data_IF_492555672459
#
_entry.id   IF_492555672459
#
_cell.length_a   1.000
_cell.length_b   1.000
_cell.length_c   1.000
_cell.angle_alpha   90.00
_cell.angle_beta   90.00
_cell.angle_gamma   90.00
#
_symmetry.space_group_name_H-M   'P 1'
#
loop_
_entity.id
_entity.type
_entity.pdbx_description
1 polymer ?
#
# COMPACT_ATOMS: atom_id res chain seq x y z
N UNK A 1 8.89 4.93 8.90
CA UNK A 1 7.59 5.78 9.00
C UNK A 1 7.22 5.36 10.69
N UNK A 2 6.43 5.74 11.56
CA UNK A 2 6.30 5.43 12.75
C UNK A 2 4.60 4.98 12.31
N UNK A 3 4.17 3.72 13.47
CA UNK A 3 2.99 3.30 13.21
C UNK A 3 1.87 4.71 12.91
N UNK A 4 2.16 5.56 14.12
CA UNK A 4 1.06 6.73 14.05
C UNK A 4 0.92 7.58 12.88
N UNK A 5 1.74 7.64 11.71
CA UNK A 5 2.13 8.08 10.76
C UNK A 5 1.33 7.69 9.76
N UNK A 6 1.32 5.99 9.57
CA UNK A 6 0.66 5.69 8.91
C UNK A 6 -0.85 5.61 9.35
N UNK A 7 -1.60 5.59 10.19
CA UNK A 7 -2.76 5.54 11.01
C UNK A 7 -3.18 6.70 10.45
N UNK A 8 -2.57 8.12 10.67
CA UNK A 8 -3.26 9.35 10.28
C UNK A 8 -2.88 9.39 8.83
N UNK A 9 -2.30 8.83 7.92
CA UNK A 9 -1.89 8.77 6.63
C UNK A 9 -3.73 8.07 5.90
N UNK A 10 -3.51 6.90 6.57
CA UNK A 10 -4.74 6.21 6.35
C UNK A 10 -5.86 6.79 6.56
N UNK A 11 -6.09 7.72 7.45
CA UNK A 11 -7.40 7.97 8.02
C UNK A 11 -7.84 9.39 7.14
N UNK A 12 -6.51 10.12 6.86
CA UNK A 12 -6.40 11.43 6.43
C UNK A 12 -7.11 10.97 4.01
N UNK A 13 -6.13 9.92 3.97
CA UNK A 13 -6.50 9.65 2.37
C UNK A 13 -7.16 8.09 2.73
N UNK A 14 -8.19 8.32 3.26
CA UNK A 14 -8.97 7.18 3.48
C UNK A 14 -9.69 6.32 2.37
N UNK A 15 -10.47 7.50 1.24
CA UNK A 15 -11.02 6.90 -0.15
C UNK A 15 -10.06 6.02 -1.00
N UNK A 16 -8.47 6.56 -0.81
CA UNK A 16 -7.59 5.88 -1.90
C UNK A 16 -6.63 4.73 -0.88
N UNK A 17 -6.71 5.10 -0.03
CA UNK A 17 -6.60 3.48 0.67
C UNK A 17 -7.48 2.87 0.74
N UNK A 18 -9.11 2.53 0.39
CA UNK A 18 -9.91 1.70 0.49
C UNK A 18 -9.79 1.12 -0.79
N UNK A 19 -9.43 1.86 -1.91
CA UNK A 19 -9.18 1.61 -2.80
C UNK A 19 -8.24 0.54 -2.98
N UNK A 20 -7.09 0.86 -2.64
CA UNK A 20 -6.09 0.13 -2.31
C UNK A 20 -6.09 -1.40 -1.51
N UNK A 21 -6.44 -1.30 -0.48
CA UNK A 21 -6.88 -2.46 0.39
C UNK A 21 -8.13 -3.53 -0.51
N UNK A 22 -8.61 -2.70 -1.12
CA UNK A 22 -9.69 -3.78 -2.08
C UNK A 22 -9.17 -4.18 -3.43
N UNK A 23 -7.77 -3.99 -3.50
CA UNK A 23 -7.18 -4.60 -4.54
C UNK A 23 -5.92 -5.62 -3.74
N UNK A 24 -5.70 -5.14 -2.99
CA UNK A 24 -5.17 -6.21 -1.91
C UNK A 24 -6.24 -7.35 -2.00
N UNK A 25 -7.52 -8.06 -1.66
CA UNK A 25 -8.26 -8.82 -1.34
C UNK A 25 -8.43 -9.37 -2.61
N UNK A 26 -8.38 -8.37 -3.57
CA UNK A 26 -8.81 -9.11 -4.94
C UNK A 26 -7.80 -9.51 -5.35
N UNK A 27 -6.67 -9.41 -5.40
CA UNK A 27 -5.64 -10.44 -5.77
C UNK A 27 -5.01 -11.35 -4.74
N UNK A 28 -6.09 -11.67 -3.62
CA UNK A 28 -5.42 -12.53 -2.62
C UNK A 28 -3.82 -11.99 -1.92
N UNK A 29 -4.18 -11.26 -1.43
CA UNK A 29 -2.40 -10.69 -0.99
C UNK A 29 -2.25 -10.80 0.62
N UNK A 30 -3.65 -11.19 1.54
CA UNK A 30 -3.82 -11.64 2.99
C UNK A 30 -3.46 -13.21 2.93
N UNK A 31 -2.90 -13.62 3.68
CA UNK A 31 -2.41 -14.94 3.76
C UNK A 31 -3.37 -15.16 5.46
N UNK A 32 -3.02 -14.35 6.50
CA UNK A 32 -3.52 -14.48 7.64
C UNK A 32 -4.83 -14.28 7.34
N UNK A 33 -5.78 -14.99 8.12
CA UNK A 33 -7.92 -14.93 7.95
C UNK A 33 -7.84 -13.79 8.89
N UNK A 34 -7.28 -13.48 10.18
CA UNK A 34 -7.37 -12.26 11.16
C UNK A 34 -7.47 -10.67 10.48
N UNK A 35 -5.96 -11.00 9.48
CA UNK A 35 -5.81 -9.54 8.79
C UNK A 35 -6.89 -9.19 7.59
N UNK A 36 -7.32 -10.17 7.31
CA UNK A 36 -8.23 -10.31 6.22
C UNK A 36 -9.57 -9.84 6.94
N UNK A 37 -10.18 -10.79 8.02
CA UNK A 37 -10.88 -10.41 8.44
C UNK A 37 -11.22 -8.51 9.26
N UNK A 38 -10.06 -8.23 9.62
CA UNK A 38 -10.13 -6.54 10.05
C UNK A 38 -9.77 -5.56 8.97
N UNK A 39 -8.84 -6.34 7.57
CA UNK A 39 -9.15 -5.25 6.35
C UNK A 39 -10.85 -5.10 5.81
N UNK A 40 -11.54 -6.06 5.89
CA UNK A 40 -12.95 -6.36 5.29
C UNK A 40 -13.82 -6.09 6.41
N UNK A 41 -13.50 -5.84 7.39
CA UNK A 41 -14.05 -4.76 8.51
C UNK A 41 -13.92 -3.30 8.30
N UNK A 42 -12.79 -2.94 8.12
CA UNK A 42 -12.25 -1.39 7.34
C UNK A 42 -13.08 -1.00 6.48
N UNK A 43 -13.11 -1.69 5.10
CA UNK A 43 -14.01 -1.65 4.53
C UNK A 43 -15.51 -1.59 4.29
N UNK A 44 -15.87 -1.51 5.31
CA UNK A 44 -17.39 -2.26 5.54
C UNK A 44 -17.45 -0.80 6.72
N UNK A 45 -17.09 -0.96 7.58
CA UNK A 45 -17.29 -0.47 8.25
C UNK A 45 -16.48 1.24 9.15
N UNK A 46 -15.24 1.22 8.09
CA UNK A 46 -14.65 2.36 8.44
C UNK A 46 -13.48 1.75 9.38
N UNK A 47 -11.95 2.72 9.57
CA UNK A 47 -11.11 1.97 10.52
C UNK A 47 -11.19 2.97 11.83
N UNK A 48 -12.16 3.33 12.08
CA UNK A 48 -12.55 4.29 13.49
C UNK A 48 -13.22 3.30 14.23
N UNK A 49 -13.63 1.81 14.25
CA UNK A 49 -14.35 1.19 14.21
C UNK A 49 -13.11 0.49 15.28
N UNK A 50 -11.86 0.07 14.86
CA UNK A 50 -10.96 -0.94 15.05
C UNK A 50 -10.53 -0.40 16.81
N UNK A 51 -10.38 -1.46 17.30
CA UNK A 51 -9.61 -1.72 18.48
C UNK A 51 -7.92 -1.05 18.57
N UNK A 52 -7.68 -0.75 19.37
CA UNK A 52 -6.10 -0.49 19.48
C UNK A 52 -5.65 -1.70 19.11
N UNK A 53 -5.81 -2.80 19.59
CA UNK A 53 -5.29 -4.37 19.61
C UNK A 53 -5.35 -4.40 17.51
N UNK A 54 -6.15 -4.53 17.14
CA UNK A 54 -6.56 -4.37 15.87
C UNK A 54 -6.01 -3.53 14.85
N UNK A 55 -5.96 -2.40 15.74
CA UNK A 55 -4.98 -1.47 14.31
C UNK A 55 -3.52 -2.03 14.36
N UNK A 56 -2.75 -2.32 15.44
CA UNK A 56 -1.38 -3.05 15.71
C UNK A 56 -1.30 -3.80 15.03
N UNK A 57 -2.56 -4.75 14.90
CA UNK A 57 -2.72 -6.21 14.07
C UNK A 57 -2.67 -5.82 12.43
N UNK A 58 -3.65 -4.87 12.40
CA UNK A 58 -3.95 -4.34 11.29
C UNK A 58 -2.03 -3.61 10.18
N UNK A 59 -2.00 -3.18 10.80
CA UNK A 59 -0.84 -2.31 10.88
C UNK A 59 0.67 -3.07 10.21
N UNK A 60 1.24 -3.72 11.40
CA UNK A 60 2.11 -4.46 11.68
C UNK A 60 2.17 -5.68 11.00
N UNK A 61 1.11 -6.49 10.70
CA UNK A 61 0.88 -7.74 9.89
C UNK A 61 0.29 -7.75 8.68
N UNK A 62 -0.57 -6.76 8.74
CA UNK A 62 -1.48 -6.57 7.39
C UNK A 62 -0.85 -5.52 6.23
N UNK A 63 0.05 -4.47 6.70
CA UNK A 63 0.17 -3.17 6.05
C UNK A 63 1.80 -3.11 5.61
N UNK A 64 2.46 -2.91 6.73
CA UNK A 64 3.96 -2.44 6.92
C UNK A 64 4.89 -3.63 6.55
N UNK A 65 4.31 -4.68 6.72
CA UNK A 65 5.22 -6.17 6.47
C UNK A 65 5.95 -6.24 4.49
N UNK A 66 4.74 -5.79 4.23
CA UNK A 66 5.06 -5.88 3.11
C UNK A 66 4.16 -5.37 2.00
N UNK A 67 3.11 -4.70 1.96
CA UNK A 67 2.07 -4.13 1.50
C UNK A 67 2.13 -2.18 1.78
N UNK A 68 3.30 -1.81 1.89
CA UNK A 68 3.64 -0.66 1.94
C UNK A 68 5.30 -0.13 1.74
N UNK A 69 5.16 0.87 0.97
CA UNK A 69 6.24 1.61 0.84
C UNK A 69 6.18 3.07 0.91
N UNK A 70 7.12 3.73 1.69
CA UNK A 70 6.28 5.31 2.04
C UNK A 70 6.69 6.28 0.87
N UNK A 71 8.64 6.06 0.72
CA UNK A 71 8.66 6.66 -0.69
C UNK A 71 9.40 6.27 -1.15
N UNK A 72 9.45 6.66 -2.78
CA UNK A 72 10.01 5.94 -3.75
C UNK A 72 11.57 6.14 -3.87
N UNK A 73 11.46 4.89 -4.00
CA UNK A 73 13.10 4.49 -3.72
C UNK A 73 14.32 5.71 -5.02
N UNK A 74 13.72 5.85 -5.70
CA UNK A 74 14.13 6.78 -6.72
C UNK A 74 14.36 8.52 -6.57
N UNK A 75 12.78 8.66 -6.43
CA UNK A 75 13.26 10.55 -6.33
C UNK A 75 12.62 11.20 -4.63
N UNK A 76 12.35 9.65 -3.98
CA UNK A 76 12.09 10.14 -2.69
C UNK A 76 10.56 10.91 -2.33
N UNK A 77 9.59 10.99 -2.89
CA UNK A 77 8.58 11.78 -3.13
C UNK A 77 7.77 10.23 -2.82
N UNK A 78 6.27 10.94 -1.69
CA UNK A 78 5.94 9.70 -1.31
C UNK A 78 5.31 8.84 -2.53
N UNK A 79 4.94 7.90 -2.16
CA UNK A 79 4.03 6.54 -3.19
C UNK A 79 2.88 6.90 -2.87
N UNK A 80 1.91 7.51 -3.86
CA UNK A 80 0.38 7.48 -3.67
C UNK A 80 -0.34 5.84 -3.25
N UNK A 81 -1.64 5.97 -2.84
CA UNK A 81 -1.82 4.58 -2.52
C UNK A 81 -2.77 3.68 -3.74
N UNK A 82 -2.93 4.65 -4.59
CA UNK A 82 -3.41 4.20 -6.17
C UNK A 82 -1.79 3.41 -6.68
N UNK A 83 -0.79 3.86 -6.65
CA UNK A 83 0.28 3.70 -7.07
C UNK A 83 1.06 2.29 -6.33
N UNK A 84 0.62 2.02 -5.26
CA UNK A 84 1.18 0.97 -4.08
C UNK A 84 1.17 -0.08 -4.48
N UNK A 85 0.43 -0.46 -5.22
CA UNK A 85 -0.14 -2.06 -5.75
C UNK A 85 0.92 -2.04 -7.05
N UNK A 86 1.55 -1.02 -7.82
CA UNK A 86 2.12 -1.67 -9.05
C UNK A 86 3.30 -1.69 -8.63
N UNK A 87 3.96 -0.26 -7.63
CA UNK A 87 5.44 -0.11 -7.29
C UNK A 87 5.69 -1.62 -6.50
N UNK A 88 4.73 -2.31 -6.17
CA UNK A 88 5.13 -3.48 -4.51
C UNK A 88 4.98 -4.69 -5.60
N UNK A 89 3.80 -4.95 -6.11
CA UNK A 89 3.85 -6.82 -6.86
C UNK A 89 3.98 -6.79 -7.97
N UNK A 90 3.54 -5.74 -8.96
CA UNK A 90 4.13 -5.64 -10.64
C UNK A 90 5.12 -5.15 -10.96
N UNK A 91 5.30 -3.99 -10.83
CA UNK A 91 7.02 -3.80 -11.39
C UNK A 91 7.85 -3.92 -10.28
N UNK A 92 7.63 -4.24 -9.20
CA UNK A 92 8.36 -4.63 -7.73
C UNK A 92 10.05 -3.67 -7.84
N UNK A 93 9.59 -2.48 -8.15
CA UNK A 93 10.49 -1.55 -8.74
C UNK A 93 10.56 -0.25 -7.26
N UNK A 94 9.58 -0.54 -6.56
CA UNK A 94 9.06 0.49 -5.30
C UNK A 94 9.69 1.99 -5.87
N UNK A 95 9.29 2.05 -7.21
CA UNK A 95 9.24 3.47 -8.00
C UNK A 95 7.75 3.81 -8.09
N UNK A 96 7.82 5.46 -7.83
CA UNK A 96 6.43 6.09 -7.86
C UNK A 96 6.13 5.81 -9.44
N UNK A 97 4.66 5.83 -10.09
CA UNK A 97 4.64 5.72 -11.21
C UNK A 97 5.43 6.63 -13.03
N UNK A 98 6.08 8.03 -12.22
CA UNK A 98 7.05 8.83 -13.25
C UNK A 98 8.05 7.98 -13.31
N UNK A 99 8.87 7.81 -11.82
CA UNK A 99 10.34 7.03 -12.23
C UNK A 99 9.62 6.05 -12.65
N UNK A 100 9.12 4.98 -12.57
CA UNK A 100 9.44 3.89 -13.30
C UNK A 100 9.00 3.98 -14.79
N UNK A 101 7.80 4.80 -15.42
CA UNK A 101 7.71 5.01 -16.76
C UNK A 101 8.94 5.64 -17.06
N UNK A 102 9.96 6.16 -16.80
CA UNK A 102 11.24 6.96 -17.54
C UNK A 102 12.07 5.78 -17.22
N UNK A 103 12.46 4.79 -15.97
CA UNK A 103 13.02 3.56 -16.32
C UNK A 103 13.11 2.48 -17.61
N UNK A 104 11.17 2.34 -17.74
CA UNK A 104 11.04 1.31 -18.38
C UNK A 104 11.44 1.74 -20.22
N UNK A 105 11.32 3.35 -20.72
CA UNK A 105 11.28 3.81 -21.56
C UNK A 105 13.11 4.38 -21.97
N UNK A 106 13.86 4.53 -21.25
CA UNK A 106 14.99 3.65 -21.28
C UNK A 106 15.55 2.84 -20.98
N UNK A 107 15.21 2.16 -21.04
CA UNK A 107 15.37 0.28 -21.17
C UNK A 107 15.31 0.02 -22.69
N UNK A 108 13.68 0.71 -23.48
CA UNK A 108 13.66 0.48 -24.52
C UNK A 108 14.20 1.16 -25.18
N UNK A 109 15.08 2.06 -25.35
CA UNK A 109 15.88 3.11 -25.96
C UNK A 109 17.25 2.19 -26.30
N UNK A 110 17.99 1.43 -25.50
CA UNK A 110 18.99 0.56 -25.13
C UNK A 110 19.19 -0.98 -26.12
N UNK A 111 17.78 -0.90 -26.66
CA UNK A 111 17.93 -2.47 -27.33
C UNK A 111 17.17 -2.13 -28.40
N UNK A 112 17.39 -1.10 -29.41
CA UNK A 112 16.94 -0.19 -30.29
C UNK A 112 17.99 0.54 -31.34
#
# INVERSE_FOLDING_TARGET
MQRDQLKQRILRELSEFISYLKELISENRFDDGEVLEISLLVIKNGPEILSDKQWYVFLEDGILRDKYVDNCERCSEHIPWSNMNNAIFINKDYHCANCSYFENKATFHNYL
#
